data_IF_446166142316
#
_entry.id   IF_446166142316
#
_cell.length_a   1.000
_cell.length_b   1.000
_cell.length_c   1.000
_cell.angle_alpha   90.00
_cell.angle_beta   90.00
_cell.angle_gamma   90.00
#
_symmetry.space_group_name_H-M   'P 1'
#
loop_
_entity.id
_entity.type
_entity.pdbx_description
1 polymer ?
#
# COMPACT_ATOMS: atom_id res chain seq x y z
N UNK A 1 -18.84 -1.43 -13.02
CA UNK A 1 -17.61 -1.23 -13.66
C UNK A 1 -17.69 -1.76 -15.29
N UNK A 2 -17.88 -1.14 -16.05
CA UNK A 2 -18.40 -1.41 -17.70
C UNK A 2 -17.07 -1.54 -18.17
N UNK A 3 -16.06 -0.85 -18.20
CA UNK A 3 -14.45 -1.04 -18.68
C UNK A 3 -13.96 -2.28 -18.28
N UNK A 4 -14.08 -3.30 -17.21
CA UNK A 4 -13.32 -4.17 -16.93
C UNK A 4 -13.86 -5.60 -18.29
N UNK A 5 -15.21 -5.53 -18.38
CA UNK A 5 -15.93 -6.48 -19.14
C UNK A 5 -15.67 -6.41 -20.86
N UNK A 6 -14.87 -5.22 -21.31
CA UNK A 6 -14.41 -5.22 -22.09
C UNK A 6 -13.04 -5.78 -22.08
N UNK A 7 -12.48 -5.93 -21.42
CA UNK A 7 -10.70 -6.21 -21.22
C UNK A 7 -11.02 -7.68 -21.40
N UNK A 8 -12.20 -8.12 -20.27
CA UNK A 8 -12.56 -9.81 -20.92
C UNK A 8 -13.10 -10.34 -22.09
N UNK A 9 -13.82 -9.40 -22.74
CA UNK A 9 -14.37 -9.39 -24.54
C UNK A 9 -13.22 -9.77 -25.58
N UNK A 10 -11.58 -8.42 -25.16
CA UNK A 10 -10.98 -8.34 -25.75
C UNK A 10 -9.47 -9.19 -25.32
N UNK A 11 -9.49 -9.54 -24.44
CA UNK A 11 -8.02 -10.02 -23.73
C UNK A 11 -8.07 -11.82 -23.69
N UNK A 12 -9.52 -11.46 -22.92
CA UNK A 12 -9.54 -13.22 -22.16
C UNK A 12 -9.63 -14.04 -23.59
N UNK A 13 -9.42 -15.57 -23.26
CA UNK A 13 -9.58 -16.67 -23.80
C UNK A 13 -10.53 -17.45 -22.95
N UNK A 14 -11.01 -17.27 -22.27
CA UNK A 14 -12.45 -17.62 -21.66
C UNK A 14 -13.58 -17.29 -22.72
N UNK A 15 -14.07 -19.05 -22.71
CA UNK A 15 -15.50 -18.71 -23.35
C UNK A 15 -16.73 -17.53 -22.82
N UNK A 16 -17.28 -16.69 -23.98
CA UNK A 16 -17.98 -15.76 -23.84
C UNK A 16 -19.50 -16.19 -22.46
N UNK A 17 -19.25 -17.26 -22.50
CA UNK A 17 -20.59 -18.06 -21.45
C UNK A 17 -20.19 -18.10 -19.87
N UNK A 18 -18.46 -18.12 -19.65
CA UNK A 18 -18.44 -18.54 -18.28
C UNK A 18 -18.05 -16.94 -18.31
N UNK A 19 -17.58 -15.45 -19.13
CA UNK A 19 -17.77 -14.56 -19.23
C UNK A 19 -19.08 -13.64 -18.14
N UNK A 20 -19.85 -14.01 -19.22
CA UNK A 20 -21.64 -13.63 -18.97
C UNK A 20 -21.81 -14.61 -17.49
N UNK A 21 -21.28 -15.40 -16.77
CA UNK A 21 -21.67 -15.94 -15.45
C UNK A 21 -21.16 -14.99 -14.85
N UNK A 22 -19.63 -14.71 -14.27
CA UNK A 22 -19.01 -13.88 -13.85
C UNK A 22 -19.56 -12.41 -14.34
N UNK A 23 -20.61 -11.94 -15.05
CA UNK A 23 -21.43 -10.90 -15.10
C UNK A 23 -22.60 -11.07 -13.77
N UNK A 24 -23.29 -12.01 -14.04
CA UNK A 24 -24.16 -12.40 -13.48
C UNK A 24 -23.65 -12.25 -11.77
N UNK A 25 -22.70 -13.12 -11.81
CA UNK A 25 -22.29 -13.19 -10.13
C UNK A 25 -21.74 -12.11 -9.20
N UNK A 26 -21.49 -10.86 -10.20
CA UNK A 26 -21.01 -10.08 -10.03
C UNK A 26 -22.24 -9.21 -9.67
N UNK A 27 -23.32 -8.75 -9.89
CA UNK A 27 -24.48 -8.46 -10.42
C UNK A 27 -25.20 -9.30 -8.69
N UNK A 28 -24.75 -10.19 -8.54
CA UNK A 28 -25.85 -11.16 -7.37
C UNK A 28 -24.83 -10.59 -5.96
N UNK A 29 -23.91 -10.05 -6.34
CA UNK A 29 -22.78 -9.58 -4.85
C UNK A 29 -21.55 -9.94 -4.90
N UNK A 30 -21.40 -11.11 -5.63
CA UNK A 30 -19.75 -11.39 -5.79
C UNK A 30 -18.53 -9.87 -6.00
N UNK A 31 -17.73 -9.91 -5.57
CA UNK A 31 -16.71 -8.45 -5.34
C UNK A 31 -16.09 -8.30 -6.63
N UNK A 32 -16.27 -7.26 -7.71
CA UNK A 32 -15.47 -7.09 -9.12
C UNK A 32 -14.24 -7.60 -9.12
N UNK A 33 -13.54 -7.17 -7.69
CA UNK A 33 -12.06 -7.40 -7.43
C UNK A 33 -11.79 -8.83 -7.85
N UNK A 34 -12.50 -9.86 -7.59
CA UNK A 34 -11.76 -11.28 -7.80
C UNK A 34 -11.98 -11.86 -8.53
N UNK A 35 -13.11 -11.21 -10.11
CA UNK A 35 -12.95 -11.08 -11.07
C UNK A 35 -12.50 -10.50 -12.04
N UNK A 36 -11.75 -9.23 -11.25
CA UNK A 36 -10.26 -8.66 -12.08
C UNK A 36 -9.20 -9.52 -11.60
N UNK A 37 -8.86 -9.89 -10.35
CA UNK A 37 -7.90 -11.11 -10.31
C UNK A 37 -7.78 -12.31 -11.17
N UNK A 38 -9.29 -12.87 -11.93
CA UNK A 38 -8.86 -14.26 -12.46
C UNK A 38 -8.27 -13.25 -14.02
N UNK A 39 -8.87 -12.06 -13.94
CA UNK A 39 -8.21 -11.48 -15.63
C UNK A 39 -6.68 -11.56 -15.34
N UNK A 40 -6.15 -11.13 -14.55
CA UNK A 40 -4.52 -10.52 -14.04
C UNK A 40 -3.68 -11.60 -14.05
N UNK A 41 -4.32 -12.51 -13.20
CA UNK A 41 -3.92 -14.35 -13.14
C UNK A 41 -3.90 -14.68 -14.72
N UNK A 42 -4.82 -14.71 -15.74
CA UNK A 42 -4.67 -14.99 -16.83
C UNK A 42 -3.38 -14.50 -17.60
N UNK A 43 -3.68 -13.16 -17.76
CA UNK A 43 -2.50 -12.34 -18.34
C UNK A 43 -1.16 -12.60 -18.14
N UNK A 44 -1.22 -12.39 -16.62
CA UNK A 44 0.23 -13.02 -15.96
C UNK A 44 0.58 -14.60 -16.14
N UNK A 45 0.02 -15.19 -16.57
CA UNK A 45 0.48 -16.66 -16.85
C UNK A 45 0.40 -16.86 -17.78
N UNK A 46 -0.12 -15.75 -19.63
CA UNK A 46 -0.06 -16.22 -20.70
C UNK A 46 1.56 -15.90 -20.96
N UNK A 47 1.90 -14.74 -20.46
CA UNK A 47 3.29 -14.31 -20.62
C UNK A 47 4.06 -14.60 -19.62
N UNK A 48 3.95 -15.14 -18.45
CA UNK A 48 4.99 -15.42 -17.70
C UNK A 48 5.25 -16.73 -17.23
N UNK A 49 4.01 -17.18 -17.35
CA UNK A 49 3.85 -18.93 -16.82
C UNK A 49 2.79 -18.88 -15.72
N UNK A 50 2.43 -19.99 -15.49
CA UNK A 50 1.81 -20.10 -14.19
C UNK A 50 2.36 -19.93 -12.58
N UNK A 51 4.01 -20.58 -12.47
CA UNK A 51 4.11 -19.92 -11.08
C UNK A 51 3.87 -18.40 -10.83
N UNK A 52 4.52 -17.47 -12.03
CA UNK A 52 4.66 -16.43 -11.68
C UNK A 52 2.97 -15.51 -11.60
N UNK A 53 1.95 -16.35 -12.33
CA UNK A 53 0.97 -15.50 -11.63
C UNK A 53 0.46 -16.05 -10.59
N UNK A 54 0.66 -17.09 -9.42
CA UNK A 54 0.61 -17.77 -8.42
C UNK A 54 1.44 -16.77 -7.47
N UNK A 55 2.51 -16.52 -7.63
CA UNK A 55 3.58 -15.34 -7.35
C UNK A 55 3.20 -13.96 -7.19
N UNK A 56 2.44 -13.58 -7.96
CA UNK A 56 2.06 -12.18 -8.42
C UNK A 56 0.99 -11.94 -7.46
N UNK A 57 -0.25 -12.84 -7.60
CA UNK A 57 -0.91 -12.72 -6.96
C UNK A 57 -0.94 -12.94 -5.01
N UNK A 58 0.25 -13.60 -4.80
CA UNK A 58 0.57 -13.65 -3.57
C UNK A 58 1.57 -12.15 -3.38
N UNK A 59 2.18 -11.72 -3.79
CA UNK A 59 2.85 -10.65 -3.47
C UNK A 59 1.52 -9.50 -3.42
N UNK A 60 0.92 -9.36 -4.58
CA UNK A 60 -0.71 -8.41 -4.03
C UNK A 60 -1.16 -8.44 -3.01
N UNK A 61 -1.48 -9.74 -2.54
CA UNK A 61 -2.32 -10.03 -1.49
C UNK A 61 -1.23 -9.64 -0.49
N UNK A 62 0.22 -9.71 -0.25
CA UNK A 62 0.62 -9.31 1.02
C UNK A 62 0.91 -7.95 0.77
N UNK A 63 0.93 -7.21 -0.02
CA UNK A 63 1.18 -6.20 0.10
C UNK A 63 -0.14 -5.50 0.69
N UNK A 64 -1.77 -5.69 0.56
CA UNK A 64 -2.78 -4.98 0.44
C UNK A 64 -3.06 -5.67 1.48
N UNK A 65 -3.23 -7.24 1.76
CA UNK A 65 -4.01 -7.87 2.79
C UNK A 65 -3.12 -7.84 4.03
N UNK A 66 -2.31 -7.48 4.26
CA UNK A 66 -1.86 -6.68 6.06
C UNK A 66 -1.13 -5.57 6.02
N UNK A 67 -1.13 -5.14 6.94
CA UNK A 67 0.10 -3.48 6.75
C UNK A 67 1.46 -3.88 7.14
N UNK A 68 2.17 -5.06 6.33
CA UNK A 68 3.13 -5.03 6.51
C UNK A 68 4.21 -4.10 5.78
N UNK A 69 5.47 -3.88 6.25
CA UNK A 69 6.13 -3.00 6.02
C UNK A 69 7.05 -3.59 4.77
N UNK A 70 6.58 -3.09 3.53
CA UNK A 70 7.72 -3.46 2.40
C UNK A 70 8.93 -3.94 2.75
N UNK A 71 9.49 -4.83 1.86
CA UNK A 71 11.02 -4.79 2.28
C UNK A 71 12.03 -3.58 1.97
N UNK A 72 11.38 -3.14 0.67
CA UNK A 72 12.04 -1.89 -0.49
C UNK A 72 11.41 -0.84 0.19
N UNK A 73 12.36 -0.02 1.33
CA UNK A 73 11.95 0.83 1.86
C UNK A 73 12.61 2.48 1.46
N UNK A 74 12.22 3.61 1.08
CA UNK A 74 13.38 5.09 1.15
C UNK A 74 13.83 5.00 2.28
N UNK A 75 14.76 5.22 2.34
CA UNK A 75 15.72 5.47 3.65
C UNK A 75 16.03 7.28 3.34
N UNK A 76 15.78 7.58 4.83
CA UNK A 76 15.87 9.36 4.89
C UNK A 76 17.04 9.60 6.13
N UNK A 77 17.79 9.94 5.81
CA UNK A 77 18.45 10.62 6.72
C UNK A 77 18.37 12.33 7.38
N UNK A 78 18.10 12.32 8.79
CA UNK A 78 17.17 13.81 9.02
C UNK A 78 18.24 14.24 10.15
N UNK A 79 18.83 15.33 10.43
CA UNK A 79 19.66 16.32 11.04
C UNK A 79 18.77 16.54 12.24
N UNK A 80 19.01 16.31 13.47
CA UNK A 80 18.33 16.68 15.14
C UNK A 80 18.64 18.38 15.02
N UNK A 81 17.59 18.94 15.86
CA UNK A 81 17.66 20.27 16.03
C UNK A 81 17.61 19.92 17.45
N UNK A 82 18.73 20.48 18.41
CA UNK A 82 19.21 20.35 19.71
C UNK A 82 18.71 18.70 20.80
N UNK A 83 19.02 17.61 19.62
CA UNK A 83 19.17 16.32 20.17
C UNK A 83 17.70 15.65 19.94
N UNK A 84 16.64 16.19 19.63
CA UNK A 84 15.58 15.86 19.08
C UNK A 84 14.91 16.21 17.87
N UNK A 85 14.00 15.82 17.45
CA UNK A 85 13.05 15.92 16.35
C UNK A 85 11.54 15.48 16.51
N UNK A 86 10.30 16.52 16.58
CA UNK A 86 8.94 16.33 16.85
C UNK A 86 8.59 15.20 15.27
N UNK A 87 7.67 14.31 15.99
CA UNK A 87 7.37 13.61 14.76
C UNK A 87 6.28 14.52 13.44
N UNK A 88 5.74 15.59 13.59
CA UNK A 88 5.47 16.35 12.96
C UNK A 88 6.62 16.84 12.34
N UNK A 89 8.03 16.87 12.36
CA UNK A 89 8.77 17.39 11.66
C UNK A 89 9.30 16.40 10.98
N UNK A 90 9.78 15.30 11.50
CA UNK A 90 10.08 13.72 11.19
C UNK A 90 9.31 13.36 9.48
N UNK A 91 7.84 13.36 9.64
CA UNK A 91 7.32 13.13 8.76
C UNK A 91 7.06 14.45 7.53
N UNK A 92 7.18 15.59 7.82
CA UNK A 92 7.13 16.17 6.67
C UNK A 92 8.85 16.17 6.25
N UNK A 93 9.80 16.72 6.54
CA UNK A 93 11.59 16.27 6.60
C UNK A 93 11.38 14.82 5.59
N UNK A 94 10.86 13.63 6.16
CA UNK A 94 10.71 12.45 5.03
C UNK A 94 9.53 11.97 3.83
N UNK A 95 9.39 13.58 3.65
CA UNK A 95 8.71 13.10 2.14
C UNK A 95 6.78 12.95 2.25
N UNK A 96 6.68 12.08 3.82
CA UNK A 96 5.51 11.40 3.44
C UNK A 96 4.68 12.13 3.63
N UNK A 97 4.60 13.63 4.06
CA UNK A 97 3.55 15.02 4.37
C UNK A 97 4.20 15.79 3.73
N UNK A 98 3.02 16.46 3.12
CA UNK A 98 3.43 18.05 2.65
C UNK A 98 3.66 18.83 3.38
N UNK A 99 3.16 18.70 4.51
CA UNK A 99 3.62 20.04 5.93
C UNK A 99 3.06 19.53 7.44
N UNK A 100 3.72 19.88 7.96
CA UNK A 100 3.50 19.85 9.56
C UNK A 100 2.13 19.58 9.83
N UNK A 101 1.44 20.44 9.43
CA UNK A 101 -0.19 20.46 9.68
C UNK A 101 -0.66 18.99 9.27
N UNK A 102 -0.60 18.66 7.71
CA UNK A 102 -0.63 17.48 7.45
C UNK A 102 -0.68 16.76 8.15
N UNK A 103 0.68 16.15 8.48
CA UNK A 103 0.83 15.49 9.92
C UNK A 103 0.29 15.49 10.88
N UNK A 104 0.12 16.62 11.42
CA UNK A 104 -0.62 16.17 12.63
C UNK A 104 -2.33 15.92 12.47
N UNK A 105 -2.26 16.14 11.28
CA UNK A 105 -4.01 16.19 10.82
C UNK A 105 -4.17 14.33 10.64
N UNK A 106 -3.05 13.61 10.13
CA UNK A 106 -3.06 12.06 10.18
C UNK A 106 -2.82 11.27 11.13
N UNK A 107 -2.35 12.09 12.23
CA UNK A 107 -2.09 11.42 13.12
C UNK A 107 -3.36 11.41 14.33
N UNK A 108 -3.70 12.65 13.73
CA UNK A 108 -5.31 12.64 14.73
C UNK A 108 -5.95 12.14 14.19
N UNK A 109 -6.03 11.45 12.98
CA UNK A 109 -7.08 10.42 11.93
C UNK A 109 -6.42 9.01 12.54
N UNK A 110 -5.05 8.87 13.63
CA UNK A 110 -4.16 7.69 13.24
C UNK A 110 -4.06 6.88 12.04
N UNK A 111 -3.53 7.34 11.16
CA UNK A 111 -3.11 6.95 9.54
C UNK A 111 -1.42 6.89 9.84
N UNK A 112 -0.91 7.11 10.92
CA UNK A 112 0.40 7.32 11.49
C UNK A 112 0.63 6.13 12.05
N UNK A 113 2.17 5.29 11.84
CA UNK A 113 2.72 4.29 12.54
C UNK A 113 4.22 4.36 11.99
N UNK A 114 4.64 3.88 13.70
CA UNK A 114 6.43 3.80 13.72
C UNK A 114 6.41 2.20 13.99
N UNK A 115 7.15 1.39 13.15
CA UNK A 115 7.50 0.30 13.03
C UNK A 115 6.59 -0.79 13.41
N UNK A 116 5.35 -0.02 12.59
CA UNK A 116 4.14 -0.53 12.58
C UNK A 116 3.23 -0.54 13.56
N UNK A 117 3.34 0.00 14.72
CA UNK A 117 2.40 0.47 15.73
C UNK A 117 1.99 2.13 15.90
N UNK A 118 0.52 1.78 15.65
CA UNK A 118 -0.36 3.11 15.32
C UNK A 118 -0.20 4.07 16.61
N UNK A 119 0.68 5.15 16.12
CA UNK A 119 0.34 6.44 17.21
C UNK A 119 -0.83 7.80 16.70
N UNK A 120 -0.66 8.05 18.24
CA UNK A 120 -1.76 8.88 18.48
C UNK A 120 -1.37 10.52 19.32
N UNK A 121 -0.36 9.84 19.53
CA UNK A 121 0.82 11.50 20.58
C UNK A 121 1.06 12.41 19.48
N UNK A 122 0.33 13.55 19.63
CA UNK A 122 0.63 14.78 18.73
C UNK A 122 2.18 15.25 19.07
N UNK A 123 2.49 15.17 20.20
CA UNK A 123 3.71 15.91 20.68
C UNK A 123 4.74 14.64 20.98
N UNK A 124 4.90 13.35 20.52
CA UNK A 124 5.58 12.57 20.26
C UNK A 124 7.41 13.44 19.62
N UNK A 125 8.65 13.14 20.46
CA UNK A 125 9.35 13.51 19.92
C UNK A 125 10.55 12.38 19.55
N UNK A 126 11.50 12.32 18.47
CA UNK A 126 12.62 11.23 18.61
C UNK A 126 13.69 11.56 18.85
N UNK A 127 14.46 11.50 20.03
CA UNK A 127 15.74 11.74 20.33
C UNK A 127 16.88 11.45 18.56
N UNK A 128 18.05 11.95 18.78
CA UNK A 128 19.00 11.98 17.69
C UNK A 128 19.42 10.37 18.05
N UNK A 129 19.94 9.64 16.69
CA UNK A 129 20.76 8.37 16.79
C UNK A 129 19.87 7.25 16.94
N UNK A 130 18.59 7.83 16.10
CA UNK A 130 17.14 6.35 16.65
C UNK A 130 16.96 6.47 14.98
N UNK A 131 16.39 5.38 14.61
CA UNK A 131 16.24 3.99 13.38
C UNK A 131 14.83 3.63 13.56
N UNK A 132 14.03 4.23 13.02
CA UNK A 132 12.86 3.00 12.56
C UNK A 132 12.27 3.24 11.08
N UNK A 133 11.05 2.58 10.88
CA UNK A 133 9.40 2.96 9.60
C UNK A 133 9.08 3.47 10.04
N UNK A 134 8.71 4.74 9.45
CA UNK A 134 7.50 5.76 9.34
C UNK A 134 6.50 4.94 8.52
N UNK A 135 5.42 5.14 8.92
CA UNK A 135 4.01 4.59 7.67
C UNK A 135 2.65 5.46 7.56
N UNK A 136 2.17 6.13 6.74
CA UNK A 136 1.20 7.08 6.80
C UNK A 136 0.32 6.51 5.59
N UNK A 137 -0.53 6.30 6.49
CA UNK A 137 -1.84 5.52 5.40
C UNK A 137 -1.33 4.16 5.32
N UNK A 138 -1.65 3.60 3.98
CA UNK A 138 -1.50 2.01 3.39
C UNK A 138 -0.49 1.95 2.43
N UNK A 139 0.27 2.53 1.79
CA UNK A 139 1.30 3.14 1.09
C UNK A 139 2.55 4.00 0.70
N UNK A 140 2.32 4.68 1.79
CA UNK A 140 3.57 5.83 2.29
C UNK A 140 4.59 5.01 3.23
N UNK A 141 5.79 4.86 3.12
CA UNK A 141 6.76 4.63 3.71
C UNK A 141 8.22 5.03 3.77
N UNK A 142 8.79 5.34 4.77
CA UNK A 142 10.08 5.97 5.08
C UNK A 142 10.98 4.77 5.70
N UNK A 143 12.40 4.66 5.62
CA UNK A 143 12.90 4.43 7.12
C UNK A 143 13.67 5.37 7.56
N UNK A 144 13.78 6.20 8.46
CA UNK A 144 14.39 6.91 9.26
C UNK A 144 15.15 6.68 9.83
N UNK A 145 16.36 7.73 9.75
CA UNK A 145 17.54 7.86 10.47
C UNK A 145 17.57 9.23 11.16
N UNK A 146 17.43 9.40 12.47
CA UNK A 146 17.98 10.74 12.80
C UNK A 146 19.07 10.70 13.25
N UNK A 147 19.97 11.99 13.13
CA UNK A 147 21.54 11.81 13.78
C UNK A 147 21.80 13.01 14.55
#
# INVERSE_FOLDING_TARGET
DELMWRYYDLLSFRASEEVAGFKREVASGRNPRDVKVLLAQEIVARFHGAAASVDALSDFEARFRQGAIPDDIPEVVLDSVNGELSVAQVLKQSGLTSSTSEALRMIGQGGVKVDGAKIDNKNLAFPARNDFVLQVGKRKFARVKIR
#
